data_IF_577258647427
#
_entry.id   IF_577258647427
#
_cell.length_a   1.000
_cell.length_b   1.000
_cell.length_c   1.000
_cell.angle_alpha   90.00
_cell.angle_beta   90.00
_cell.angle_gamma   90.00
#
_symmetry.space_group_name_H-M   'P 1'
#
loop_
_entity.id
_entity.type
_entity.pdbx_description
1 polymer ?
#
# COMPACT_ATOMS: atom_id res chain seq x y z
N UNK A 1 -3.90 -28.19 -5.70
CA UNK A 1 -2.70 -28.04 -5.03
C UNK A 1 -1.84 -28.01 -5.45
N UNK A 2 -0.88 -26.66 -5.81
CA UNK A 2 0.50 -25.99 -6.22
C UNK A 2 1.60 -27.18 -5.71
N UNK A 3 2.46 -27.16 -6.73
CA UNK A 3 3.48 -27.99 -6.54
C UNK A 3 4.32 -27.90 -5.54
N UNK A 4 5.31 -28.29 -4.87
CA UNK A 4 6.37 -28.05 -4.40
C UNK A 4 7.63 -26.88 -5.10
N UNK A 5 7.77 -26.92 -6.01
CA UNK A 5 8.47 -26.48 -6.68
C UNK A 5 7.51 -24.81 -7.01
N UNK A 6 6.59 -24.91 -7.88
CA UNK A 6 5.42 -23.33 -7.58
C UNK A 6 5.24 -22.91 -5.98
N UNK A 7 5.33 -23.60 -5.55
CA UNK A 7 5.39 -22.98 -3.76
C UNK A 7 6.81 -22.11 -4.02
N UNK A 8 8.29 -23.22 -4.10
CA UNK A 8 9.10 -22.17 -3.61
C UNK A 8 9.47 -21.16 -4.58
N UNK A 9 9.41 -21.14 -5.90
CA UNK A 9 9.16 -19.90 -6.74
C UNK A 9 8.03 -19.07 -5.85
N UNK A 10 6.65 -18.99 -5.58
CA UNK A 10 6.30 -17.95 -5.40
C UNK A 10 6.82 -17.42 -4.00
N UNK A 11 7.25 -18.13 -3.06
CA UNK A 11 7.64 -17.34 -1.99
C UNK A 11 8.97 -16.54 -2.48
N UNK A 12 9.71 -17.19 -3.57
CA UNK A 12 10.91 -16.42 -3.78
C UNK A 12 10.67 -14.81 -4.56
N UNK A 13 9.40 -14.87 -5.00
CA UNK A 13 8.90 -13.65 -6.05
C UNK A 13 8.02 -13.29 -4.39
N UNK A 14 7.72 -13.32 -4.15
CA UNK A 14 6.99 -12.83 -2.77
C UNK A 14 7.96 -11.85 -2.03
N UNK A 15 9.21 -12.88 -1.58
CA UNK A 15 10.12 -12.31 -0.67
C UNK A 15 10.50 -11.45 -1.90
N UNK A 16 11.10 -11.37 -2.87
CA UNK A 16 11.96 -10.08 -3.48
C UNK A 16 10.85 -8.86 -4.04
N UNK A 17 9.60 -9.04 -3.95
CA UNK A 17 8.63 -8.30 -4.10
C UNK A 17 8.78 -7.12 -2.65
N UNK A 18 8.69 -8.23 -1.50
CA UNK A 18 8.32 -7.52 -0.35
C UNK A 18 9.81 -6.68 -0.17
N UNK A 19 11.16 -6.91 -0.29
CA UNK A 19 12.45 -6.60 -0.22
C UNK A 19 12.37 -5.06 -0.93
N UNK A 20 11.41 -4.89 -1.98
CA UNK A 20 11.54 -4.14 -2.87
C UNK A 20 10.46 -2.92 -2.50
N UNK A 21 9.27 -3.53 -1.68
CA UNK A 21 8.17 -2.67 -0.75
C UNK A 21 8.88 -1.69 0.46
N UNK A 22 9.86 -2.45 0.79
CA UNK A 22 10.30 -2.07 1.89
C UNK A 22 11.25 -1.01 1.71
N UNK A 23 12.40 -1.11 0.45
CA UNK A 23 12.92 -0.10 -0.24
C UNK A 23 12.26 0.98 -0.43
N UNK A 24 11.10 1.13 -0.78
CA UNK A 24 10.33 2.02 -1.27
C UNK A 24 9.94 2.51 0.24
N UNK A 25 9.65 2.06 1.24
CA UNK A 25 9.11 2.63 2.27
C UNK A 25 10.70 3.45 2.79
N UNK A 26 11.42 3.04 2.86
CA UNK A 26 12.11 3.24 3.69
C UNK A 26 12.74 5.15 2.68
N UNK A 27 12.84 4.67 1.39
CA UNK A 27 13.30 5.83 0.55
C UNK A 27 12.18 7.08 0.65
N UNK A 28 10.65 5.99 0.61
CA UNK A 28 9.80 7.36 0.88
C UNK A 28 10.01 8.25 1.53
N UNK A 29 10.29 7.40 3.18
CA UNK A 29 10.57 8.38 4.45
C UNK A 29 11.62 9.17 4.69
N UNK A 30 12.63 9.24 3.66
CA UNK A 30 13.56 9.88 3.60
C UNK A 30 13.69 11.18 2.84
N UNK A 31 12.24 11.61 2.08
CA UNK A 31 11.62 12.64 1.41
C UNK A 31 11.47 13.55 2.25
N UNK A 32 10.88 14.65 2.13
CA UNK A 32 10.26 15.79 2.42
C UNK A 32 8.92 15.28 2.65
N UNK A 33 7.86 16.23 3.11
CA UNK A 33 7.04 16.01 3.69
C UNK A 33 5.77 15.27 2.63
N UNK A 34 5.81 16.33 1.59
CA UNK A 34 5.54 16.47 -0.22
C UNK A 34 5.92 15.17 -0.56
N UNK A 35 7.39 15.22 -1.14
CA UNK A 35 7.65 13.80 -1.73
C UNK A 35 7.26 12.11 -0.75
N UNK A 36 7.38 12.64 0.14
CA UNK A 36 6.96 10.99 1.18
C UNK A 36 5.60 10.82 0.67
N UNK A 37 4.20 11.62 0.50
CA UNK A 37 2.86 11.67 0.43
C UNK A 37 2.98 10.83 -1.15
N UNK A 38 4.12 11.74 -2.25
CA UNK A 38 3.67 10.99 -3.81
C UNK A 38 4.31 10.28 -4.36
N UNK A 39 5.18 9.74 -3.32
CA UNK A 39 6.21 8.43 -3.14
C UNK A 39 5.29 7.16 -2.78
N UNK A 40 4.67 7.19 -1.93
CA UNK A 40 3.95 6.42 -0.98
C UNK A 40 3.02 5.82 -1.99
N UNK A 41 2.35 7.45 -2.44
CA UNK A 41 0.91 7.25 -3.35
C UNK A 41 1.07 6.34 -4.70
N UNK A 42 2.48 6.36 -5.17
CA UNK A 42 2.60 5.95 -6.05
C UNK A 42 2.69 4.73 -6.00
N UNK A 43 4.01 4.19 -5.24
CA UNK A 43 4.03 3.12 -5.06
C UNK A 43 2.77 2.01 -5.11
N UNK A 44 1.92 2.42 -4.18
CA UNK A 44 0.33 1.52 -3.58
C UNK A 44 -0.25 1.42 -5.00
N UNK A 45 -0.15 2.77 -5.91
CA UNK A 45 -0.90 3.19 -7.26
C UNK A 45 -0.52 1.73 -8.04
N UNK A 46 0.67 1.39 -8.09
CA UNK A 46 1.39 0.26 -8.81
C UNK A 46 1.44 -0.97 -8.28
N UNK A 47 1.22 -0.99 -7.63
CA UNK A 47 0.81 -2.51 -6.29
C UNK A 47 -0.40 -2.55 -6.34
N UNK A 48 -1.15 -1.75 -6.49
CA UNK A 48 -2.43 -2.14 -6.42
C UNK A 48 -3.44 -2.74 -8.60
N UNK A 49 -2.29 -1.80 -9.19
CA UNK A 49 -2.05 -2.27 -10.49
C UNK A 49 -2.00 -3.81 -10.68
N UNK A 50 -0.47 -4.48 -9.91
CA UNK A 50 -0.10 -5.64 -10.54
C UNK A 50 -1.21 -6.77 -9.38
N UNK A 51 -2.11 -6.09 -8.66
CA UNK A 51 -2.60 -6.79 -7.32
C UNK A 51 -3.98 -7.15 -8.56
N UNK A 52 -4.44 -6.37 -9.46
CA UNK A 52 -5.95 -6.23 -10.12
C UNK A 52 -5.50 -6.96 -11.18
N UNK A 53 -4.65 -6.93 -12.13
CA UNK A 53 -3.93 -7.54 -13.54
C UNK A 53 -3.98 -9.01 -12.86
N UNK A 54 -3.25 -9.55 -12.04
CA UNK A 54 -3.26 -10.87 -11.24
C UNK A 54 -4.30 -11.50 -11.33
N UNK A 55 -5.66 -10.49 -11.25
CA UNK A 55 -6.47 -10.92 -11.06
C UNK A 55 -7.74 -11.53 -11.82
N UNK A 56 -7.38 -10.41 -13.06
CA UNK A 56 -8.16 -10.36 -14.56
C UNK A 56 -7.40 -11.54 -15.14
N UNK A 57 -8.20 -12.00 -16.28
CA UNK A 57 -7.42 -12.75 -17.05
C UNK A 57 -6.10 -11.60 -17.91
N UNK A 58 -4.94 -12.34 -18.63
CA UNK A 58 -3.83 -11.46 -19.27
C UNK A 58 -4.66 -11.50 -20.32
N UNK A 59 -4.75 -10.54 -20.62
CA UNK A 59 -4.81 -10.08 -22.28
C UNK A 59 -5.13 -8.57 -22.38
N UNK A 60 -4.81 -8.13 -23.39
CA UNK A 60 -4.57 -6.42 -23.66
C UNK A 60 -6.05 -5.92 -22.92
N UNK A 61 -7.20 -5.94 -23.34
CA UNK A 61 -8.58 -5.86 -22.31
C UNK A 61 -8.16 -5.48 -21.43
N UNK A 62 -7.94 -6.20 -20.27
CA UNK A 62 -7.26 -6.43 -18.76
C UNK A 62 -6.30 -4.69 -18.53
N UNK A 63 -5.28 -4.74 -19.33
CA UNK A 63 -4.30 -3.70 -19.07
C UNK A 63 -5.13 -2.67 -19.79
N UNK A 64 -5.63 -2.52 -20.80
CA UNK A 64 -5.99 -1.02 -21.38
C UNK A 64 -7.01 -0.62 -20.11
N UNK A 65 -7.53 -1.52 -19.48
CA UNK A 65 -8.71 -0.62 -18.19
C UNK A 65 -7.84 0.24 -17.31
N UNK A 66 -6.66 -0.62 -17.09
CA UNK A 66 -5.80 0.06 -16.01
C UNK A 66 -4.24 1.19 -16.68
N UNK A 67 -4.08 0.87 -17.86
CA UNK A 67 -2.55 1.23 -18.65
C UNK A 67 -3.44 2.65 -19.38
N UNK A 68 -4.06 2.52 -20.17
CA UNK A 68 -4.30 3.40 -20.96
C UNK A 68 -4.40 4.89 -20.58
N UNK A 69 -4.14 5.85 -21.07
CA UNK A 69 -4.77 7.48 -20.32
C UNK A 69 -6.10 7.50 -20.88
N UNK A 70 -6.69 7.67 -19.45
CA UNK A 70 -8.37 7.72 -20.01
C UNK A 70 -8.91 6.22 -19.45
N UNK A 71 -8.15 5.80 -19.12
CA UNK A 71 -8.59 4.14 -18.96
C UNK A 71 -9.74 4.11 -17.78
N UNK A 72 -10.77 3.21 -17.68
CA UNK A 72 -11.90 3.86 -16.66
C UNK A 72 -11.53 3.35 -15.63
N UNK A 73 -10.64 2.67 -14.87
CA UNK A 73 -10.19 2.69 -13.94
C UNK A 73 -8.33 3.09 -13.62
N UNK A 74 -8.02 3.97 -14.32
CA UNK A 74 -6.71 4.88 -14.59
C UNK A 74 -6.74 5.46 -13.32
N UNK A 75 -7.64 5.72 -12.80
CA UNK A 75 -6.75 6.80 -11.20
C UNK A 75 -6.74 6.17 -10.49
N UNK A 76 -6.11 6.59 -9.02
CA UNK A 76 -5.50 5.87 -7.71
C UNK A 76 -6.66 5.24 -7.34
N UNK A 77 -7.52 6.44 -6.83
CA UNK A 77 -9.10 5.54 -5.94
C UNK A 77 -9.89 5.10 -7.05
N UNK A 78 -10.21 5.28 -8.68
CA UNK A 78 -10.85 3.75 -8.96
C UNK A 78 -9.73 2.64 -8.71
N UNK A 79 -8.67 2.30 -9.08
CA UNK A 79 -8.30 1.29 -8.54
C UNK A 79 -8.24 0.63 -7.53
N UNK A 80 -8.33 1.27 -6.12
CA UNK A 80 -8.75 0.62 -4.52
C UNK A 80 -9.72 0.55 -4.87
N UNK A 81 -11.11 1.25 -5.24
CA UNK A 81 -12.22 0.61 -5.51
C UNK A 81 -12.55 -0.67 -6.14
N UNK A 82 -11.65 -0.97 -7.35
CA UNK A 82 -11.17 -2.49 -7.81
C UNK A 82 -11.41 -3.21 -7.49
N UNK A 83 -9.79 -2.79 -6.72
CA UNK A 83 -8.92 -3.69 -5.37
C UNK A 83 -9.87 -4.19 -4.33
N UNK A 84 -11.11 -3.27 -3.71
CA UNK A 84 -12.36 -3.67 -3.19
C UNK A 84 -13.51 -4.64 -3.47
N UNK A 85 -13.61 -4.01 -4.82
CA UNK A 85 -14.98 -5.15 -5.44
C UNK A 85 -14.05 -6.37 -5.39
N UNK A 86 -13.03 -7.05 -6.04
CA UNK A 86 -12.02 -8.03 -6.30
C UNK A 86 -11.43 -8.79 -4.91
N UNK A 87 -11.88 -8.16 -3.81
CA UNK A 87 -11.34 -8.68 -2.01
C UNK A 87 -10.29 -8.88 -2.16
N UNK A 88 -9.47 -7.76 -2.26
CA UNK A 88 -7.91 -7.41 -2.07
C UNK A 88 -7.67 -6.66 -1.11
N UNK A 89 -8.55 -5.84 -0.51
CA UNK A 89 -8.67 -4.69 0.36
C UNK A 89 -9.88 -5.13 1.10
N UNK A 90 -10.10 -4.75 2.36
CA UNK A 90 -11.42 -4.23 3.40
C UNK A 90 -12.06 -2.91 3.47
N UNK A 91 -13.48 -2.61 3.81
CA UNK A 91 -13.39 -1.58 4.30
C UNK A 91 -12.72 -0.16 4.31
N UNK A 92 -12.00 -0.51 5.78
CA UNK A 92 -11.04 0.36 6.26
C UNK A 92 -9.64 0.48 5.46
N UNK A 93 -8.89 -0.33 5.10
CA UNK A 93 -8.36 -0.03 3.95
C UNK A 93 -8.70 0.80 2.85
N UNK A 94 -9.92 0.51 1.72
CA UNK A 94 -10.93 1.33 1.40
C UNK A 94 -10.37 2.73 1.51
N UNK A 95 -10.93 3.46 2.71
CA UNK A 95 -11.00 4.61 3.39
C UNK A 95 -10.13 5.34 3.59
N UNK A 96 -9.08 4.48 3.86
CA UNK A 96 -7.58 5.01 4.40
C UNK A 96 -7.01 5.30 3.01
N UNK A 97 -7.43 4.62 2.07
CA UNK A 97 -6.70 4.70 0.57
C UNK A 97 -7.40 6.04 0.27
N UNK A 98 -8.53 6.14 0.15
CA UNK A 98 -9.52 7.49 0.09
C UNK A 98 -9.00 8.85 0.85
N UNK A 99 -8.41 8.78 1.89
CA UNK A 99 -7.95 10.18 2.60
C UNK A 99 -6.55 9.96 1.75
N UNK A 100 -5.51 8.85 1.62
CA UNK A 100 -4.05 8.91 1.14
C UNK A 100 -4.20 9.83 -0.45
N UNK A 101 -5.42 9.61 -1.36
CA UNK A 101 -6.18 10.12 -2.61
C UNK A 101 -6.30 11.39 -2.36
N UNK A 102 -6.68 11.82 -1.23
CA UNK A 102 -6.98 13.29 -0.71
C UNK A 102 -6.10 14.48 -0.22
N UNK A 103 -4.98 13.93 0.36
CA UNK A 103 -3.99 13.70 0.73
C UNK A 103 -2.97 14.39 -0.40
N UNK A 104 -2.79 13.53 -1.23
CA UNK A 104 -1.97 13.99 -2.37
C UNK A 104 -2.24 14.43 -3.61
N UNK A 105 -3.81 14.79 -3.41
CA UNK A 105 -4.17 15.49 -4.28
C UNK A 105 -3.64 17.17 -3.71
N UNK A 106 -3.54 17.56 -2.32
CA UNK A 106 -3.28 18.57 -1.56
C UNK A 106 -1.71 18.79 -1.63
N UNK A 107 -0.70 17.51 -1.89
CA UNK A 107 0.61 17.55 -2.17
C UNK A 107 0.99 18.12 -3.21
N UNK A 108 0.38 17.25 -4.57
CA UNK A 108 0.78 17.61 -6.22
C UNK A 108 0.10 19.10 -6.25
N UNK A 109 -1.06 19.63 -6.66
CA UNK A 109 -1.98 20.32 -6.95
C UNK A 109 -1.86 22.25 -5.92
N UNK A 110 -0.85 22.13 -4.92
CA UNK A 110 -1.27 23.46 -4.11
C UNK A 110 1.08 23.74 -4.56
N UNK A 111 0.62 25.28 -4.97
CA UNK A 111 1.97 25.74 -4.81
C UNK A 111 2.57 26.11 -3.69
N UNK A 112 1.63 25.61 -2.43
CA UNK A 112 1.90 26.66 -1.40
C UNK A 112 3.03 25.61 -0.50
N UNK A 113 3.91 25.33 0.61
CA UNK A 113 4.66 24.32 1.53
C UNK A 113 3.52 23.49 2.17
N UNK A 114 3.73 22.35 1.48
CA UNK A 114 2.92 21.04 2.03
C UNK A 114 3.63 20.91 3.98
N UNK A 115 2.89 20.28 4.81
CA UNK A 115 3.29 20.11 6.42
C UNK A 115 2.12 19.05 6.42
N UNK A 116 2.27 18.36 7.38
CA UNK A 116 1.75 17.26 7.88
C UNK A 116 0.50 18.04 9.32
N UNK A 117 1.29 19.44 9.96
CA UNK A 117 0.77 19.45 10.98
C UNK A 117 0.02 20.87 10.38
N UNK A 118 -0.44 21.22 8.89
CA UNK A 118 -1.42 22.08 8.54
C UNK A 118 -2.79 21.32 8.77
N UNK A 119 -3.29 22.43 9.28
CA UNK A 119 -5.15 21.76 9.92
C UNK A 119 -5.59 20.90 8.97
N UNK A 120 -5.83 20.90 7.96
CA UNK A 120 -6.66 20.13 7.18
C UNK A 120 -5.83 18.96 6.53
N UNK A 121 -4.62 19.01 6.32
CA UNK A 121 -4.23 17.50 5.96
C UNK A 121 -3.46 16.83 7.85
N UNK A 122 -3.34 17.65 8.44
CA UNK A 122 -3.61 16.72 10.21
C UNK A 122 -4.97 16.39 10.33
N UNK A 123 -5.99 17.10 10.01
CA UNK A 123 -7.25 16.26 9.91
C UNK A 123 -7.80 14.94 8.93
N UNK A 124 -7.23 14.96 8.10
CA UNK A 124 -7.12 14.04 7.16
C UNK A 124 -6.31 12.58 7.71
N UNK A 125 -5.04 12.78 7.83
CA UNK A 125 -4.09 12.14 9.28
C UNK A 125 -4.81 11.36 9.91
N UNK A 126 -5.47 12.28 11.03
CA UNK A 126 -6.20 11.85 12.17
C UNK A 126 -7.01 10.69 11.68
N UNK A 127 -7.92 11.20 10.66
CA UNK A 127 -9.22 9.98 10.47
C UNK A 127 -8.55 8.65 9.81
N UNK A 128 -7.18 8.57 9.05
CA UNK A 128 -6.43 7.46 9.16
C UNK A 128 -6.53 6.46 10.40
N UNK A 129 -6.84 5.00 9.49
CA UNK A 129 -6.47 4.25 10.52
C UNK A 129 -5.51 3.77 11.16
N UNK A 130 -5.14 3.29 12.67
CA UNK A 130 -3.60 3.14 12.84
C UNK A 130 -3.30 2.27 12.09
N UNK A 131 -1.96 2.14 11.63
CA UNK A 131 -1.07 0.59 11.66
C UNK A 131 -1.38 -0.39 12.36
N UNK A 132 -2.06 -1.50 11.91
CA UNK A 132 -2.63 -2.80 12.94
C UNK A 132 -1.13 -3.36 13.50
N UNK A 133 -0.18 -3.25 12.61
CA UNK A 133 1.26 -4.12 12.39
C UNK A 133 2.42 -2.87 13.00
N UNK A 134 2.38 -1.81 13.06
CA UNK A 134 3.44 -0.56 12.52
C UNK A 134 2.61 -0.15 13.55
N UNK A 135 2.77 0.14 14.68
CA UNK A 135 2.12 0.82 15.64
C UNK A 135 2.82 1.78 16.13
N UNK A 136 2.83 3.38 15.90
CA UNK A 136 3.30 4.38 15.99
C UNK A 136 3.78 4.10 17.53
N UNK A 137 5.15 4.16 17.78
CA UNK A 137 5.82 4.57 19.15
C UNK A 137 5.73 5.89 19.59
N UNK A 138 5.77 6.91 18.57
CA UNK A 138 5.20 8.31 18.44
C UNK A 138 3.92 8.74 17.57
N UNK A 139 3.90 9.85 17.85
CA UNK A 139 2.31 10.55 17.36
C UNK A 139 2.26 11.30 16.65
N UNK A 140 3.42 11.63 15.51
CA UNK A 140 3.82 12.49 14.33
C UNK A 140 2.19 12.22 13.11
N UNK A 141 1.61 13.21 12.46
CA UNK A 141 1.22 12.95 11.39
C UNK A 141 1.86 12.36 10.52
N UNK A 142 2.94 12.50 10.13
CA UNK A 142 3.72 12.11 9.34
C UNK A 142 4.11 10.61 9.21
N UNK A 143 4.54 10.39 10.54
CA UNK A 143 4.45 9.03 10.93
C UNK A 143 3.30 8.07 11.22
N UNK A 144 2.29 8.57 11.37
CA UNK A 144 1.33 8.12 11.20
C UNK A 144 0.54 7.67 9.75
N UNK A 145 0.84 8.66 8.84
CA UNK A 145 0.75 8.41 7.27
C UNK A 145 1.48 7.29 6.93
N UNK A 146 2.99 7.61 7.37
CA UNK A 146 4.06 6.72 6.86
C UNK A 146 4.00 5.20 6.99
N UNK A 147 3.36 4.83 8.22
CA UNK A 147 3.26 3.56 8.70
C UNK A 147 2.01 2.80 8.03
N UNK A 148 0.99 3.61 8.23
CA UNK A 148 -0.34 2.99 7.52
C UNK A 148 -0.35 2.79 6.17
N UNK A 149 0.96 3.70 5.25
CA UNK A 149 0.66 3.46 3.95
C UNK A 149 2.11 2.58 3.77
N UNK A 150 3.03 2.34 4.93
CA UNK A 150 3.62 1.11 4.91
C UNK A 150 3.27 -0.04 4.67
N UNK A 151 2.14 -0.17 5.72
CA UNK A 151 1.43 -1.48 5.87
C UNK A 151 0.60 -1.62 4.84
N UNK A 152 -0.42 -0.76 4.05
CA UNK A 152 -1.21 -1.19 3.32
C UNK A 152 -0.61 -1.42 1.68
N UNK A 153 0.64 -0.89 1.67
CA UNK A 153 1.87 -1.37 0.82
C UNK A 153 2.43 -2.89 0.63
N UNK A 154 2.63 -3.55 2.02
CA UNK A 154 3.25 -4.68 2.03
C UNK A 154 2.02 -5.72 2.02
N UNK A 155 0.65 -5.15 2.94
CA UNK A 155 -0.51 -6.24 2.81
C UNK A 155 -1.07 -6.35 0.97
N UNK A 156 -1.21 -5.27 0.54
CA UNK A 156 -1.91 -5.24 -0.84
C UNK A 156 -1.05 -6.16 -1.77
N UNK A 157 0.37 -5.85 -1.32
CA UNK A 157 1.55 -6.38 -2.38
C UNK A 157 1.77 -7.86 -2.22
N UNK A 158 1.66 -8.30 -0.74
CA UNK A 158 1.41 -9.34 -0.40
C UNK A 158 0.05 -10.36 -1.23
N UNK A 159 -0.22 -9.56 -1.07
CA UNK A 159 -2.02 -10.63 -1.23
C UNK A 159 -1.90 -10.82 -3.21
N UNK A 160 -1.12 -9.94 -3.16
CA UNK A 160 -1.04 -10.31 -4.80
C UNK A 160 -0.52 -12.30 -5.34
N UNK A 161 0.20 -11.78 -4.07
CA UNK A 161 0.82 -14.07 -4.23
C UNK A 161 -0.23 -15.25 -3.51
N UNK A 162 -1.09 -14.60 -3.18
CA UNK A 162 -1.14 -15.83 -1.94
C UNK A 162 -3.03 -16.27 -2.86
N UNK A 163 -3.01 -15.23 -3.12
CA UNK A 163 -4.66 -15.36 -3.69
C UNK A 163 -5.28 -15.60 -4.44
N UNK A 164 -5.33 -17.26 -4.86
CA UNK A 164 -6.05 -17.48 -6.55
C UNK A 164 -7.61 -17.70 -6.07
N UNK A 165 -7.88 -16.96 -5.14
CA UNK A 165 -9.55 -16.84 -4.70
C UNK A 165 -10.20 -15.12 -3.79
N UNK A 166 -11.39 -14.66 -3.82
CA UNK A 166 -11.47 -14.00 -3.30
C UNK A 166 -11.73 -14.45 -1.90
N UNK A 167 -11.32 -12.89 -0.63
CA UNK A 167 -11.08 -13.22 0.89
C UNK A 167 -12.27 -13.99 1.36
N UNK A 168 -12.01 -15.42 1.20
CA UNK A 168 -13.28 -16.20 2.72
C UNK A 168 -12.44 -16.76 3.16
N UNK A 169 -13.05 -15.53 4.75
CA UNK A 169 -12.23 -16.01 5.88
C UNK A 169 -11.32 -15.69 6.09
N UNK A 170 -10.81 -14.77 6.26
CA UNK A 170 -9.33 -13.99 6.30
C UNK A 170 -8.67 -14.72 7.63
N UNK A 171 -8.40 -15.58 8.33
CA UNK A 171 -7.43 -16.19 9.34
C UNK A 171 -6.58 -16.68 8.90
N UNK A 172 -6.41 -17.31 7.71
CA UNK A 172 -5.09 -17.27 7.51
C UNK A 172 -4.09 -16.54 6.84
N UNK A 173 -4.45 -15.51 6.26
CA UNK A 173 -3.87 -14.32 5.82
C UNK A 173 -3.09 -13.53 6.91
N UNK A 174 -4.01 -13.16 7.62
CA UNK A 174 -3.61 -12.43 9.10
C UNK A 174 -2.23 -12.95 9.92
N UNK A 175 -2.73 -14.53 9.62
CA UNK A 175 -1.59 -15.33 10.80
C UNK A 175 0.03 -15.52 9.60
N UNK A 176 -0.28 -15.21 8.25
CA UNK A 176 0.87 -15.03 7.68
C UNK A 176 1.67 -13.64 7.54
N UNK A 177 0.74 -12.89 7.47
CA UNK A 177 0.83 -11.19 7.22
C UNK A 177 1.83 -11.16 8.90
N UNK A 178 1.38 -11.92 9.94
CA UNK A 178 1.63 -11.52 11.65
C UNK A 178 3.03 -12.03 11.43
N UNK A 179 3.33 -13.33 10.47
CA UNK A 179 4.79 -13.99 10.31
C UNK A 179 5.40 -13.10 9.77
N UNK A 180 5.12 -12.74 8.47
CA UNK A 180 5.92 -11.94 7.85
C UNK A 180 6.38 -10.65 8.21
N UNK A 181 5.59 -10.26 9.13
CA UNK A 181 5.69 -8.53 9.31
C UNK A 181 6.96 -8.73 11.09
N UNK A 182 6.86 -10.02 11.38
CA UNK A 182 7.73 -10.20 12.33
C UNK A 182 9.06 -10.92 11.86
N UNK A 183 9.05 -11.74 10.64
CA UNK A 183 10.24 -11.61 10.16
C UNK A 183 11.30 -10.53 9.41
N UNK A 184 10.12 -9.22 9.13
CA UNK A 184 10.91 -8.57 8.04
C UNK A 184 11.63 -7.18 9.43
N UNK A 185 11.49 -7.26 10.59
CA UNK A 185 11.59 -6.74 11.21
C UNK A 185 10.81 -4.93 10.92
N UNK A 186 9.67 -4.95 10.65
CA UNK A 186 9.61 -3.30 10.14
C UNK A 186 9.49 -2.77 11.57
N UNK A 187 10.24 -2.07 11.82
CA UNK A 187 10.67 -0.81 12.94
C UNK A 187 11.23 0.29 11.61
N UNK A 188 10.43 1.34 11.07
CA UNK A 188 11.23 2.58 10.83
C UNK A 188 12.10 2.52 11.38
N UNK A 189 13.74 2.44 11.20
CA UNK A 189 14.82 2.58 11.91
C UNK A 189 14.57 4.30 11.98
N UNK A 190 13.94 4.93 13.16
CA UNK A 190 14.31 6.36 13.63
C UNK A 190 15.49 5.89 13.63
N UNK A 191 16.65 7.27 12.63
CA UNK A 191 17.98 7.32 12.81
C UNK A 191 18.42 7.53 14.40
N UNK A 192 18.72 6.56 15.00
CA UNK A 192 19.25 6.87 16.15
C UNK A 192 20.50 6.41 15.90
N UNK A 193 21.29 8.04 15.47
CA UNK A 193 22.81 7.97 15.82
C UNK A 193 22.41 9.69 15.50
N UNK A 194 22.87 10.79 16.18
CA UNK A 194 23.56 11.97 16.91
C UNK A 194 24.03 12.25 15.76
#
# INVERSE_FOLDING_TARGET
MRSEEEQAVLEQQAHAHMMRMQEAADRSFSYDDRGMVISYCAYIEETLEEVILRRLVDCKQARDLLQKPGGAISEFYARARMARALGCIDDQDLADLKIMASIRNKAAHSWQPFDFEERPISDMARNMSQARYLVPENNTRRLQFAKRATELLLTIGLLSFWTDRPLGNGTFMLQRIDQIAFEVRLVPRASTET
#
